data_IF_490175230259
#
_entry.id   IF_490175230259
#
_cell.length_a   1.000
_cell.length_b   1.000
_cell.length_c   1.000
_cell.angle_alpha   90.00
_cell.angle_beta   90.00
_cell.angle_gamma   90.00
#
_symmetry.space_group_name_H-M   'P 1'
#
loop_
_entity.id
_entity.type
_entity.pdbx_description
1 polymer ?
#
# COMPACT_ATOMS: atom_id res chain seq x y z
N UNK A 1 -5.28 -18.48 21.50
CA UNK A 1 -4.42 -17.09 22.49
C UNK A 1 -3.88 -16.20 21.85
N UNK A 2 -4.63 -14.40 21.77
CA UNK A 2 -3.87 -13.92 20.63
C UNK A 2 -2.95 -13.16 21.42
N UNK A 3 -1.42 -13.60 20.84
CA UNK A 3 -0.25 -12.98 22.12
C UNK A 3 -0.48 -11.91 21.48
N UNK A 4 -0.27 -11.12 23.03
CA UNK A 4 -0.83 -9.63 22.78
C UNK A 4 0.96 -9.16 22.62
N UNK A 5 1.21 -8.62 20.88
CA UNK A 5 2.13 -8.22 20.37
C UNK A 5 2.48 -6.88 20.68
N UNK A 6 3.50 -6.53 21.43
CA UNK A 6 3.75 -5.05 21.69
C UNK A 6 3.35 -3.92 20.20
N UNK A 7 2.42 -3.27 21.23
CA UNK A 7 2.10 -1.85 20.08
C UNK A 7 3.01 -1.48 18.91
N UNK A 8 4.39 -1.16 19.66
CA UNK A 8 5.21 -0.80 18.53
C UNK A 8 6.06 -1.78 17.88
N UNK A 9 5.91 -3.21 18.09
CA UNK A 9 6.21 -4.07 17.19
C UNK A 9 5.33 -4.17 16.11
N UNK A 10 4.06 -4.16 16.01
CA UNK A 10 3.03 -3.83 14.95
C UNK A 10 3.13 -3.20 14.24
N UNK A 11 3.83 -1.52 14.36
CA UNK A 11 3.71 -0.49 13.76
C UNK A 11 5.46 -0.15 12.81
N UNK A 12 6.26 -0.69 13.81
CA UNK A 12 7.13 -1.30 13.30
C UNK A 12 7.87 -2.50 11.96
N UNK A 13 6.57 -3.38 12.48
CA UNK A 13 6.41 -4.71 11.43
C UNK A 13 5.94 -3.76 9.95
N UNK A 14 5.50 -3.27 10.13
CA UNK A 14 4.80 -2.35 8.86
C UNK A 14 5.97 -1.77 8.22
N UNK A 15 6.93 -1.14 8.49
CA UNK A 15 7.35 -0.46 7.83
C UNK A 15 8.71 -1.05 6.97
N UNK A 16 9.70 -1.86 8.01
CA UNK A 16 10.74 -2.84 7.69
C UNK A 16 10.53 -4.03 7.25
N UNK A 17 9.44 -4.62 7.75
CA UNK A 17 9.37 -5.99 7.82
C UNK A 17 8.20 -6.92 7.28
N UNK A 18 7.09 -5.86 6.74
CA UNK A 18 5.96 -6.40 6.42
C UNK A 18 5.72 -4.92 5.43
N UNK A 19 7.07 -4.48 4.75
CA UNK A 19 6.30 -2.97 3.18
C UNK A 19 5.94 -3.38 2.48
N UNK A 20 4.59 -3.14 2.39
CA UNK A 20 3.78 -3.56 1.26
C UNK A 20 3.61 -3.51 0.07
N UNK A 21 4.84 -2.80 -0.40
CA UNK A 21 5.16 -3.05 -1.78
C UNK A 21 6.21 -3.50 -2.40
N UNK A 22 7.39 -3.93 -1.30
CA UNK A 22 8.47 -4.50 -1.49
C UNK A 22 8.49 -5.59 -1.07
N UNK A 23 7.49 -5.98 -0.56
CA UNK A 23 7.97 -7.50 0.31
C UNK A 23 6.17 -8.30 0.00
N UNK A 24 5.26 -7.82 0.11
CA UNK A 24 4.02 -7.76 -0.72
C UNK A 24 3.98 -8.06 -1.72
N UNK A 25 4.19 -7.24 -2.38
CA UNK A 25 3.74 -6.82 -3.95
C UNK A 25 2.63 -6.32 -4.17
N UNK A 26 1.80 -5.52 -2.86
CA UNK A 26 0.74 -5.00 -3.19
C UNK A 26 0.62 -3.67 -3.27
N UNK A 27 -0.38 -2.72 -3.81
CA UNK A 27 -0.22 -1.75 -4.11
C UNK A 27 0.29 -1.47 -5.48
N UNK A 28 1.15 -2.54 -6.17
CA UNK A 28 2.03 -1.92 -7.60
C UNK A 28 1.39 -0.70 -8.54
N UNK A 29 -0.26 -1.03 -8.57
CA UNK A 29 -0.77 -0.54 -9.56
C UNK A 29 -0.80 1.36 -9.49
N UNK A 30 -0.88 1.58 -8.24
CA UNK A 30 -0.89 3.17 -8.12
C UNK A 30 0.58 3.47 -8.09
N UNK A 31 1.54 2.35 -7.11
CA UNK A 31 2.99 3.58 -7.59
C UNK A 31 3.77 3.20 -8.66
N UNK A 32 2.79 1.98 -9.84
CA UNK A 32 3.21 2.67 -11.26
C UNK A 32 2.69 4.23 -11.61
N UNK A 33 1.41 4.28 -11.47
CA UNK A 33 0.86 5.08 -12.15
C UNK A 33 0.65 6.41 -12.30
N UNK A 34 1.44 6.98 -10.29
CA UNK A 34 1.65 8.05 -9.82
C UNK A 34 3.15 8.38 -9.49
N UNK A 35 3.88 7.38 -9.74
CA UNK A 35 5.67 7.71 -9.09
C UNK A 35 6.30 8.72 -10.44
N UNK A 36 5.53 9.01 -11.29
CA UNK A 36 6.14 10.27 -12.02
C UNK A 36 7.07 11.39 -11.28
N UNK A 37 6.31 11.88 -10.21
CA UNK A 37 6.94 13.15 -9.98
C UNK A 37 6.09 12.94 -7.86
N UNK A 38 7.37 13.49 -7.65
CA UNK A 38 7.65 12.91 -6.17
C UNK A 38 6.45 13.90 -5.17
N UNK A 39 5.93 14.47 -5.90
CA UNK A 39 5.01 15.78 -5.13
C UNK A 39 3.48 15.10 -5.44
N UNK A 40 3.48 14.08 -6.87
CA UNK A 40 2.45 13.70 -6.95
C UNK A 40 2.09 12.37 -6.19
N UNK A 41 3.47 11.65 -6.02
CA UNK A 41 3.56 10.22 -5.09
C UNK A 41 3.57 11.09 -3.72
N UNK A 42 3.66 11.72 -2.97
CA UNK A 42 3.36 12.08 -1.93
C UNK A 42 1.82 12.37 -1.43
N UNK A 43 1.71 13.03 -2.18
CA UNK A 43 0.11 13.45 -2.45
C UNK A 43 -1.04 12.47 -2.01
N UNK A 44 -0.64 11.23 -3.05
CA UNK A 44 -0.76 9.86 -3.25
C UNK A 44 -0.42 9.06 -1.53
N UNK A 45 0.54 9.31 -1.54
CA UNK A 45 0.88 8.25 -0.02
C UNK A 45 -0.04 8.70 0.62
N UNK A 46 -0.16 10.20 1.05
CA UNK A 46 -0.62 10.61 2.51
C UNK A 46 -2.55 10.26 2.47
N UNK A 47 -3.02 10.67 1.61
CA UNK A 47 -4.28 10.64 0.89
C UNK A 47 -4.64 8.58 0.87
N UNK A 48 -3.94 7.82 0.48
CA UNK A 48 -3.63 6.29 0.97
C UNK A 48 -3.84 5.99 2.08
N UNK A 49 -2.90 6.22 3.31
CA UNK A 49 -2.71 6.32 4.21
C UNK A 49 -3.54 6.76 5.32
N UNK A 50 -4.34 7.96 5.22
CA UNK A 50 -5.30 8.60 5.53
C UNK A 50 -6.88 7.35 5.11
N UNK A 51 -7.03 7.00 4.06
CA UNK A 51 -7.84 6.34 3.40
C UNK A 51 -8.03 4.91 4.63
N UNK A 52 -6.77 4.36 4.63
CA UNK A 52 -6.40 2.86 5.00
C UNK A 52 -6.42 2.72 6.40
N UNK A 53 -6.00 3.92 7.10
CA UNK A 53 -6.47 4.04 8.45
C UNK A 53 -8.12 4.10 8.79
N UNK A 54 -8.82 5.10 8.15
CA UNK A 54 -9.87 5.08 8.43
C UNK A 54 -10.86 4.00 8.15
N UNK A 55 -10.47 3.16 6.96
CA UNK A 55 -10.78 2.01 6.46
C UNK A 55 -10.71 0.65 7.72
N UNK A 56 -9.69 0.73 8.03
CA UNK A 56 -9.39 -0.29 9.19
C UNK A 56 -10.27 -0.21 10.27
N UNK A 57 -10.47 1.20 10.99
CA UNK A 57 -10.91 1.60 12.53
C UNK A 57 -12.47 1.42 11.73
N UNK A 58 -13.27 1.37 10.99
CA UNK A 58 -14.58 1.25 9.97
C UNK A 58 -14.50 -0.60 10.08
N UNK A 59 -14.22 -1.11 9.97
CA UNK A 59 -14.44 -2.28 9.44
C UNK A 59 -13.59 -3.75 10.49
N UNK A 60 -13.30 -2.99 11.30
CA UNK A 60 -12.61 -3.21 12.96
C UNK A 60 -13.39 -3.48 13.40
N UNK A 61 -14.31 -1.90 13.52
CA UNK A 61 -16.07 -1.64 14.10
C UNK A 61 -16.72 -2.42 13.87
N UNK A 62 -17.25 -2.36 12.72
CA UNK A 62 -18.25 -3.31 12.10
C UNK A 62 -17.75 -5.01 11.50
N UNK A 63 -17.03 -5.33 12.08
CA UNK A 63 -16.73 -6.74 12.32
C UNK A 63 -17.72 -8.16 12.79
N UNK A 64 -18.76 -7.24 13.28
CA UNK A 64 -19.60 -8.10 14.63
C UNK A 64 -20.55 -8.19 13.60
N UNK A 65 -21.05 -7.56 12.88
CA UNK A 65 -22.04 -7.13 12.11
C UNK A 65 -21.74 -7.82 10.27
N UNK A 66 -20.90 -7.32 9.89
CA UNK A 66 -20.82 -8.39 8.63
C UNK A 66 -20.74 -10.01 8.57
N UNK A 67 -21.69 -10.73 8.19
CA UNK A 67 -22.18 -11.89 7.76
C UNK A 67 -20.18 -12.31 6.47
N UNK A 68 -20.19 -13.31 7.46
CA UNK A 68 -18.84 -14.11 6.71
C UNK A 68 -18.63 -14.22 4.55
N UNK A 69 -20.09 -14.40 4.30
CA UNK A 69 -20.16 -14.57 3.22
C UNK A 69 -20.07 -13.78 1.87
N UNK A 70 -20.17 -12.23 2.53
CA UNK A 70 -20.49 -10.75 2.08
C UNK A 70 -19.18 -9.91 2.21
N UNK A 71 -18.44 -10.58 3.10
CA UNK A 71 -17.44 -9.33 3.64
C UNK A 71 -16.32 -8.74 2.26
N UNK A 72 -16.24 -9.04 1.36
CA UNK A 72 -15.25 -8.43 0.29
C UNK A 72 -16.41 -7.29 0.04
N UNK A 73 -17.45 -7.95 -1.03
CA UNK A 73 -18.46 -6.47 -1.36
C UNK A 73 -18.63 -5.30 -0.45
N UNK A 74 -19.06 -5.95 0.70
CA UNK A 74 -19.22 -4.85 2.01
C UNK A 74 -17.81 -3.88 2.25
N UNK A 75 -16.65 -4.35 2.16
CA UNK A 75 -14.93 -3.57 2.34
C UNK A 75 -15.52 -2.43 1.21
N UNK A 76 -15.49 -3.09 0.32
CA UNK A 76 -15.64 -2.22 -1.24
C UNK A 76 -16.22 -0.99 -1.00
N UNK A 77 -17.68 -1.60 -0.73
CA UNK A 77 -18.49 -0.14 -0.31
C UNK A 77 -18.23 0.86 0.45
N UNK A 78 -17.60 0.07 2.08
CA UNK A 78 -17.23 1.31 3.11
C UNK A 78 -15.96 1.92 2.42
N UNK A 79 -15.20 1.66 1.98
CA UNK A 79 -13.78 2.04 1.23
C UNK A 79 -13.82 3.11 0.41
N UNK A 80 -15.34 2.40 -0.33
CA UNK A 80 -15.31 3.82 -2.01
C UNK A 80 -16.29 4.97 -0.86
N UNK A 81 -16.78 5.01 -0.02
CA UNK A 81 -17.26 5.53 0.89
C UNK A 81 -16.80 6.52 1.27
N UNK A 82 -15.58 6.45 2.18
CA UNK A 82 -14.64 6.96 2.25
C UNK A 82 -13.75 7.73 1.58
N UNK A 83 -13.38 7.20 0.59
CA UNK A 83 -12.72 7.34 -0.80
C UNK A 83 -13.40 8.50 -1.70
N UNK A 84 -14.95 8.72 -1.50
CA UNK A 84 -15.57 9.40 -1.52
C UNK A 84 -15.85 10.75 -0.81
N UNK A 85 -15.91 10.99 0.16
CA UNK A 85 -15.62 11.94 1.12
C UNK A 85 -14.26 12.64 0.92
N UNK A 86 -13.22 12.12 0.90
CA UNK A 86 -11.73 12.40 1.09
C UNK A 86 -11.42 13.03 -0.84
N UNK A 87 -12.37 12.35 -1.77
CA UNK A 87 -12.14 13.46 -2.49
C UNK A 87 -13.20 15.00 -2.90
N UNK A 88 -13.99 14.99 -2.01
CA UNK A 88 -14.93 16.08 -1.49
C UNK A 88 -13.98 17.15 -0.84
N UNK A 89 -13.28 16.34 0.18
CA UNK A 89 -12.35 17.05 0.93
C UNK A 89 -11.51 18.10 0.35
N UNK A 90 -10.54 16.80 -0.66
CA UNK A 90 -9.60 17.41 -1.37
C UNK A 90 -9.66 18.53 -2.58
N UNK A 91 -10.90 18.11 -3.30
CA UNK A 91 -11.88 19.41 -4.43
C UNK A 91 -11.78 20.70 -3.57
N UNK A 92 -12.58 20.54 -2.28
CA UNK A 92 -12.98 21.95 -1.53
C UNK A 92 -11.71 22.22 -1.00
N UNK A 93 -10.65 21.68 -0.79
CA UNK A 93 -8.81 22.60 -0.09
C UNK A 93 -8.02 22.64 -0.84
N UNK A 94 -8.07 22.12 -1.75
CA UNK A 94 -6.37 21.85 -2.68
C UNK A 94 -6.93 21.23 -4.05
N UNK A 95 -7.76 22.18 -4.59
CA UNK A 95 -8.21 21.75 -6.17
C UNK A 95 -6.50 21.47 -6.93
N UNK A 96 -6.01 22.31 -6.85
CA UNK A 96 -4.11 22.15 -7.59
C UNK A 96 -3.67 20.39 -7.57
N UNK A 97 -3.54 19.70 -6.16
CA UNK A 97 -3.42 18.22 -6.19
C UNK A 97 -4.45 17.66 -6.86
N UNK A 98 -6.09 17.74 -6.78
CA UNK A 98 -7.01 16.92 -6.71
C UNK A 98 -7.06 17.54 -8.80
N UNK A 99 -6.68 18.26 -9.38
CA UNK A 99 -6.11 17.83 -10.62
C UNK A 99 -5.55 16.87 -11.49
N UNK A 100 -4.34 16.93 -10.48
CA UNK A 100 -3.12 16.20 -10.91
C UNK A 100 -3.79 14.51 -10.65
N UNK A 101 -4.48 14.62 -9.39
CA UNK A 101 -4.68 12.88 -8.58
C UNK A 101 -5.87 12.81 -8.49
N UNK A 102 -7.04 13.59 -9.47
CA UNK A 102 -8.27 13.20 -9.38
C UNK A 102 -9.03 12.00 -10.05
N UNK A 103 -7.86 11.30 -11.45
CA UNK A 103 -8.43 9.94 -11.74
C UNK A 103 -7.79 8.83 -10.61
N UNK A 104 -6.78 9.27 -10.19
CA UNK A 104 -5.90 7.99 -9.51
C UNK A 104 -6.64 7.57 -8.04
N UNK A 105 -7.21 8.96 -7.58
CA UNK A 105 -7.75 8.40 -6.06
C UNK A 105 -8.87 6.95 -6.41
N UNK A 106 -9.44 6.83 -7.72
CA UNK A 106 -10.51 6.42 -7.70
C UNK A 106 -10.02 5.04 -7.70
N UNK A 107 -8.60 4.89 -8.03
CA UNK A 107 -7.39 3.66 -7.86
C UNK A 107 -7.71 3.30 -6.43
N UNK A 108 -7.54 4.04 -5.23
CA UNK A 108 -7.44 3.39 -3.92
C UNK A 108 -8.37 2.85 -3.49
N UNK A 109 -10.19 2.90 -3.95
CA UNK A 109 -10.79 2.13 -4.07
C UNK A 109 -10.47 0.20 -3.63
N UNK A 110 -9.86 0.08 -4.64
CA UNK A 110 -9.91 -1.25 -5.00
C UNK A 110 -8.27 -1.57 -4.91
N UNK A 111 -7.80 -0.67 -4.58
CA UNK A 111 -6.13 -0.91 -3.86
C UNK A 111 -5.90 -2.04 -2.99
N UNK A 112 -5.01 -3.19 -3.62
CA UNK A 112 -4.86 -4.44 -3.42
C UNK A 112 -4.11 -4.26 -1.08
N UNK A 113 -3.71 -3.49 -0.95
CA UNK A 113 -3.06 -3.21 0.36
C UNK A 113 -4.54 -2.60 1.11
N UNK A 114 -4.96 -1.94 0.78
CA UNK A 114 -6.62 -1.45 1.91
C UNK A 114 -7.57 -2.94 2.09
N UNK A 115 -7.45 -3.58 0.84
CA UNK A 115 -8.61 -4.73 0.70
C UNK A 115 -7.61 -6.08 1.44
N UNK A 116 -6.59 -5.95 1.16
CA UNK A 116 -5.80 -7.52 1.80
C UNK A 116 -5.47 -6.92 3.52
N UNK A 117 -5.32 -5.56 3.50
CA UNK A 117 -5.29 -5.51 5.30
C UNK A 117 -7.08 -5.44 6.02
N UNK A 118 -7.75 -4.94 5.59
CA UNK A 118 -9.23 -5.24 5.37
C UNK A 118 -9.13 -6.52 6.20
N UNK A 119 -9.14 -7.49 5.01
CA UNK A 119 -9.55 -8.36 5.16
C UNK A 119 -8.50 -9.89 6.41
N UNK A 120 -6.98 -9.63 6.12
CA UNK A 120 -6.22 -10.47 6.88
C UNK A 120 -6.16 -9.72 8.42
N UNK A 121 -6.32 -8.65 8.45
CA UNK A 121 -5.85 -8.15 9.74
C UNK A 121 -7.21 -7.36 10.53
N UNK A 122 -7.97 -6.41 10.12
CA UNK A 122 -8.49 -5.80 10.50
C UNK A 122 -10.27 -6.29 10.72
N UNK A 123 -10.60 -7.49 10.03
CA UNK A 123 -11.71 -8.13 10.54
C UNK A 123 -11.17 -9.07 11.91
N UNK A 124 -9.79 -9.38 12.32
CA UNK A 124 -9.62 -10.26 13.50
C UNK A 124 -8.97 -9.58 14.20
N UNK A 125 -8.44 -8.44 14.60
CA UNK A 125 -7.83 -7.67 15.42
C UNK A 125 -8.95 -6.40 16.07
N UNK A 126 -8.20 -5.95 17.23
CA UNK A 126 -9.13 -4.67 17.67
C UNK A 126 -8.66 -3.55 16.91
N UNK A 127 -9.61 -2.99 16.86
CA UNK A 127 -9.84 -1.46 16.66
C UNK A 127 -8.46 -0.46 16.67
N UNK A 128 -7.73 -0.19 17.95
CA UNK A 128 -6.96 0.39 17.79
C UNK A 128 -5.63 -0.65 17.49
N UNK A 129 -5.36 -1.53 17.59
CA UNK A 129 -4.12 -2.42 16.74
C UNK A 129 -4.90 -2.32 15.13
N UNK A 130 -5.10 -2.36 14.53
CA UNK A 130 -5.57 -2.20 13.25
C UNK A 130 -5.32 -0.58 12.86
N UNK A 131 -5.80 0.68 13.58
CA UNK A 131 -5.00 1.67 13.31
C UNK A 131 -3.71 1.97 13.18
N UNK A 132 -3.15 1.44 14.20
CA UNK A 132 -1.67 1.22 14.45
C UNK A 132 -0.91 0.68 13.41
N UNK A 133 -1.16 -0.79 13.01
CA UNK A 133 -1.34 -1.57 11.95
C UNK A 133 -1.44 -0.80 10.37
N UNK A 134 -2.26 -0.04 10.42
CA UNK A 134 -2.58 1.29 8.96
C UNK A 134 -1.99 1.55 8.79
N UNK A 135 -1.11 2.38 9.89
CA UNK A 135 -0.18 3.85 9.99
C UNK A 135 1.83 3.29 9.45
N UNK A 136 1.58 1.98 9.98
CA UNK A 136 2.70 1.22 9.82
C UNK A 136 2.90 0.81 8.36
N UNK A 137 1.73 0.90 7.77
CA UNK A 137 1.90 0.02 6.29
C UNK A 137 1.79 1.39 5.31
N UNK A 138 1.19 2.46 6.16
CA UNK A 138 0.94 4.19 5.42
C UNK A 138 2.05 4.06 5.50
N UNK A 139 3.19 4.49 6.32
CA UNK A 139 4.56 4.53 6.36
C UNK A 139 5.09 4.12 5.49
N UNK A 140 5.05 2.50 5.61
CA UNK A 140 5.91 1.87 4.41
C UNK A 140 5.69 2.10 2.69
N UNK A 141 4.47 2.36 2.82
CA UNK A 141 4.08 2.76 1.33
C UNK A 141 4.27 4.06 0.51
N UNK A 142 4.27 5.20 1.44
CA UNK A 142 5.03 6.65 1.59
C UNK A 142 6.31 6.20 1.06
N UNK A 143 7.36 5.49 1.98
CA UNK A 143 8.65 5.76 1.71
C UNK A 143 9.03 4.62 0.32
N UNK A 144 8.19 3.35 -0.20
CA UNK A 144 8.72 3.34 -1.34
C UNK A 144 8.06 4.09 -1.95
N UNK A 145 6.82 4.77 -1.90
CA UNK A 145 6.63 5.89 -3.15
C UNK A 145 7.58 6.98 -3.41
N UNK A 146 8.39 7.59 -2.86
CA UNK A 146 9.34 8.35 -2.28
C UNK A 146 10.89 8.28 -2.81
N UNK A 147 10.99 6.45 -2.55
CA UNK A 147 12.11 5.94 -3.32
C UNK A 147 11.82 5.67 -4.87
N UNK A 148 10.78 5.61 -5.20
CA UNK A 148 10.67 4.69 -6.40
C UNK A 148 10.79 6.74 -7.23
N UNK A 149 9.72 7.39 -6.93
CA UNK A 149 9.35 8.58 -7.70
C UNK A 149 10.66 9.59 -7.62
N UNK A 150 11.58 9.43 -6.77
CA UNK A 150 12.91 9.87 -6.86
C UNK A 150 14.13 9.70 -7.82
N UNK A 151 14.09 8.19 -8.11
CA UNK A 151 14.74 7.44 -9.33
C UNK A 151 14.03 7.92 -10.54
N UNK A 152 12.79 7.98 -10.55
CA UNK A 152 12.12 8.07 -12.03
C UNK A 152 11.82 9.31 -12.22
N UNK A 153 11.80 10.52 -11.39
CA UNK A 153 11.56 12.12 -11.34
C UNK A 153 13.31 12.37 -11.98
N UNK A 154 14.68 11.77 -11.31
CA UNK A 154 16.09 12.08 -11.53
C UNK A 154 15.97 12.00 -13.16
N UNK A 155 15.40 10.63 -13.75
CA UNK A 155 16.30 9.76 -14.64
C UNK A 155 15.03 10.26 -15.76
N UNK A 156 14.29 10.66 -15.40
CA UNK A 156 12.87 10.88 -16.39
C UNK A 156 12.55 12.75 -16.41
N UNK A 157 12.45 13.18 -16.05
CA UNK A 157 12.80 14.90 -15.93
C UNK A 157 14.05 15.79 -15.78
N UNK A 158 14.91 15.17 -14.57
CA UNK A 158 15.98 15.23 -14.86
C UNK A 158 15.57 16.96 -13.19
N UNK A 159 14.62 17.11 -12.79
CA UNK A 159 13.86 17.44 -11.85
C UNK A 159 13.74 16.71 -10.81
N UNK A 160 13.89 17.17 -9.44
CA UNK A 160 13.66 16.77 -8.32
C UNK A 160 12.62 17.83 -7.34
N UNK A 161 11.55 17.29 -6.88
CA UNK A 161 10.71 18.34 -6.16
C UNK A 161 10.44 19.64 -7.25
N UNK A 162 10.64 19.90 -8.52
CA UNK A 162 10.64 20.87 -9.59
C UNK A 162 11.82 21.57 -9.70
N UNK A 163 13.12 21.46 -8.87
CA UNK A 163 14.48 21.64 -8.42
C UNK A 163 14.99 20.79 -10.14
N UNK A 164 15.46 22.18 -11.11
CA UNK A 164 16.28 21.14 -12.05
C UNK A 164 17.83 20.85 -11.35
N UNK A 165 18.29 19.53 -11.47
CA UNK A 165 19.25 19.08 -10.75
C UNK A 165 20.59 18.94 -12.05
N UNK A 166 19.26 18.51 -12.73
CA UNK A 166 20.43 17.45 -14.95
C UNK A 166 20.38 19.03 -15.64
N UNK A 167 21.35 19.90 -15.92
CA UNK A 167 21.60 20.34 -17.06
C UNK A 167 20.68 20.60 -18.73
N UNK A 168 19.91 21.24 -19.57
CA UNK A 168 19.18 20.93 -20.54
C UNK A 168 19.79 20.14 -21.64
N UNK A 169 20.86 20.31 -21.30
CA UNK A 169 22.49 19.65 -22.76
C UNK A 169 22.28 17.62 -22.25
N UNK A 170 21.36 17.55 -21.76
CA UNK A 170 21.80 15.82 -21.55
C UNK A 170 20.33 15.27 -21.92
N UNK A 171 20.12 14.47 -23.13
CA UNK A 171 18.80 13.72 -23.41
C UNK A 171 18.48 13.46 -22.41
N UNK A 172 17.28 13.35 -22.12
CA UNK A 172 16.15 13.34 -21.13
C UNK A 172 15.90 11.95 -21.67
N UNK A 173 15.89 10.70 -20.75
CA UNK A 173 14.66 9.07 -20.96
C UNK A 173 13.58 9.14 -20.62
N UNK A 174 12.63 10.16 -21.69
CA UNK A 174 11.43 9.87 -21.89
C UNK A 174 10.67 8.06 -21.56
N UNK A 175 11.52 7.45 -21.60
CA UNK A 175 11.14 5.96 -21.72
C UNK A 175 10.72 5.71 -20.11
N UNK A 176 11.27 6.40 -18.87
CA UNK A 176 11.10 6.24 -17.53
C UNK A 176 9.82 6.92 -16.79
N UNK A 177 9.13 8.30 -17.91
CA UNK A 177 8.31 8.62 -17.44
C UNK A 177 6.66 7.69 -17.50
N UNK A 178 7.18 6.56 -18.78
CA UNK A 178 6.13 5.79 -18.99
C UNK A 178 5.72 4.72 -18.08
N UNK A 179 4.55 3.85 -18.21
CA UNK A 179 4.73 2.56 -17.56
C UNK A 179 6.11 1.34 -18.04
N UNK A 180 6.43 1.26 -19.14
CA UNK A 180 7.90 0.28 -19.06
C UNK A 180 8.61 0.97 -17.79
N UNK A 181 9.09 2.58 -17.87
CA UNK A 181 10.16 2.53 -16.98
C UNK A 181 9.61 2.83 -15.27
N UNK A 182 8.77 2.23 -15.07
CA UNK A 182 8.00 1.97 -14.15
C UNK A 182 8.54 0.68 -13.54
N UNK A 183 7.72 -0.21 -14.15
CA UNK A 183 8.36 -1.45 -13.51
C UNK A 183 9.71 -1.74 -13.63
N UNK A 184 10.65 -1.17 -14.64
CA UNK A 184 12.14 -1.59 -14.65
C UNK A 184 12.26 -0.64 -13.27
N UNK A 185 12.55 0.48 -12.82
CA UNK A 185 12.63 0.74 -11.55
C UNK A 185 12.36 -0.08 -10.26
N UNK A 186 10.88 -0.31 -10.26
CA UNK A 186 10.31 -1.40 -9.20
C UNK A 186 11.21 -2.77 -8.97
N UNK A 187 11.21 -3.59 -10.16
CA UNK A 187 12.44 -4.59 -10.33
C UNK A 187 13.64 -4.80 -9.98
N UNK A 188 13.98 -3.46 -10.37
CA UNK A 188 15.53 -2.72 -9.60
C UNK A 188 15.69 -2.67 -7.95
N UNK A 189 14.41 -2.03 -7.71
CA UNK A 189 14.32 -1.85 -6.22
C UNK A 189 13.97 -2.93 -5.48
N UNK A 190 13.33 -4.05 -5.63
CA UNK A 190 13.17 -5.05 -5.62
C UNK A 190 14.66 -6.28 -5.93
N UNK A 191 15.03 -5.61 -6.43
CA UNK A 191 16.20 -6.85 -6.55
C UNK A 191 17.56 -6.47 -5.29
N UNK A 192 17.27 -4.90 -5.16
CA UNK A 192 18.03 -4.13 -4.37
C UNK A 192 17.93 -4.42 -2.71
N UNK A 193 16.42 -4.37 -2.70
CA UNK A 193 15.77 -5.13 -1.64
C UNK A 193 16.43 -6.89 -0.83
N UNK A 194 16.38 -7.40 -1.91
CA UNK A 194 16.93 -9.18 -1.85
C UNK A 194 17.94 -8.86 -1.61
N UNK A 195 19.24 -8.41 -2.05
CA UNK A 195 20.64 -8.30 -2.35
C UNK A 195 20.85 -7.65 -0.48
N UNK A 196 20.21 -6.65 -0.26
CA UNK A 196 20.55 -5.95 1.20
C UNK A 196 20.10 -6.92 2.37
N UNK A 197 19.02 -8.02 1.85
CA UNK A 197 18.47 -8.87 2.98
C UNK A 197 19.58 -10.44 3.04
N UNK A 198 20.05 -10.48 1.81
CA UNK A 198 20.82 -11.72 1.91
C UNK A 198 22.32 -11.71 2.43
N UNK A 199 22.81 -9.93 2.12
CA UNK A 199 23.64 -9.62 3.24
C UNK A 199 23.51 -9.27 4.36
N UNK A 200 22.78 -9.04 4.84
CA UNK A 200 22.36 -8.64 6.36
C UNK A 200 22.44 -10.16 6.89
N UNK A 201 22.33 -11.16 6.55
CA UNK A 201 22.02 -13.17 6.65
C UNK A 201 20.77 -12.63 7.74
N UNK A 202 19.63 -12.09 7.16
CA UNK A 202 18.57 -12.49 7.92
C UNK A 202 17.89 -12.86 6.59
N UNK A 203 17.79 -13.92 6.71
CA UNK A 203 16.35 -14.43 5.57
C UNK A 203 14.86 -14.37 6.10
N UNK A 204 14.55 -13.24 5.77
CA UNK A 204 12.76 -13.38 6.17
C UNK A 204 12.18 -13.90 5.23
N UNK A 205 11.76 -14.73 5.66
CA UNK A 205 10.77 -15.25 4.44
C UNK A 205 9.80 -14.59 3.64
N UNK A 206 9.65 -14.75 2.70
CA UNK A 206 9.21 -14.09 1.65
C UNK A 206 7.72 -14.88 1.43
N UNK A 207 6.76 -14.11 2.51
CA UNK A 207 5.60 -14.45 1.82
C UNK A 207 4.77 -13.36 0.92
N UNK A 208 4.36 -14.15 -0.17
CA UNK A 208 3.82 -13.96 -1.28
C UNK A 208 2.55 -13.53 -1.05
N UNK A 209 1.47 -12.69 -1.34
CA UNK A 209 0.25 -12.11 -1.11
C UNK A 209 -0.37 -13.90 -1.68
N UNK A 210 -0.27 -14.67 -2.71
CA UNK A 210 -0.43 -15.92 -2.65
C UNK A 210 -0.14 -16.98 -1.23
N UNK A 211 0.90 -17.68 -1.02
CA UNK A 211 1.32 -17.96 0.21
C UNK A 211 0.46 -17.54 1.25
N UNK A 212 0.28 -16.18 1.78
CA UNK A 212 -0.65 -16.19 2.60
C UNK A 212 -2.10 -16.43 2.00
N UNK A 213 -2.76 -16.11 0.99
CA UNK A 213 -4.05 -16.87 0.60
C UNK A 213 -4.16 -18.33 0.94
N UNK A 214 -3.16 -19.02 0.38
CA UNK A 214 -2.94 -20.56 0.60
C UNK A 214 -3.13 -20.89 1.99
N UNK A 215 -2.22 -20.81 3.13
CA UNK A 215 -2.43 -20.49 4.25
C UNK A 215 -3.58 -20.48 4.32
N UNK A 216 -4.55 -19.80 4.02
CA UNK A 216 -5.89 -19.09 4.39
C UNK A 216 -6.63 -20.63 4.34
N UNK A 217 -6.61 -20.69 2.72
CA UNK A 217 -7.51 -21.70 2.31
C UNK A 217 -7.31 -22.57 2.69
N UNK A 218 -6.17 -23.11 3.19
CA UNK A 218 -5.89 -24.65 4.12
C UNK A 218 -6.96 -24.64 5.40
N UNK A 219 -6.15 -23.43 6.67
CA UNK A 219 -6.55 -23.32 7.30
C UNK A 219 -8.34 -23.48 6.97
N UNK A 220 -8.84 -22.60 6.09
CA UNK A 220 -10.42 -22.99 6.05
C UNK A 220 -10.66 -24.11 5.63
N UNK A 221 -9.88 -25.00 5.20
CA UNK A 221 -10.53 -26.49 4.91
C UNK A 221 -10.31 -27.24 5.53
N UNK A 222 -9.27 -26.98 7.11
CA UNK A 222 -8.84 -27.85 7.92
C UNK A 222 -10.12 -27.77 9.03
N UNK A 223 -10.82 -26.47 8.77
CA UNK A 223 -12.10 -26.23 9.82
C UNK A 223 -13.31 -26.74 9.18
N UNK A 224 -13.48 -26.67 8.19
CA UNK A 224 -14.92 -27.43 7.30
C UNK A 224 -14.62 -29.36 7.55
N UNK A 225 -13.10 -29.59 7.57
CA UNK A 225 -13.21 -30.60 7.85
C UNK A 225 -12.72 -31.44 9.50
N UNK A 226 -12.88 -30.39 10.07
CA UNK A 226 -12.95 -30.98 11.34
C UNK A 226 -14.63 -30.77 12.15
N UNK A 227 -15.25 -30.42 11.49
CA UNK A 227 -16.86 -30.10 11.68
C UNK A 227 -18.00 -31.21 11.16
N UNK A 228 -17.06 -32.08 10.32
CA UNK A 228 -17.89 -33.44 9.81
C UNK A 228 -17.64 -34.77 10.48
N UNK A 229 -16.68 -34.75 11.78
CA UNK A 229 -16.77 -35.85 12.77
C UNK A 229 -17.79 -35.50 13.97
#
# INVERSE_FOLDING_TARGET
MAEKQSKWRIFTAGIIRENPVLRLVLGCCSALAVTTTVSGALGMGLAMTFVLVCSNIVISALRKVIPAKVHLPCYIVIIATIVTIVQMVLQAYVPALYKSLGVFLALIVVNCIILGRAEMFACKNSVVDSALDGLGMGCGYILTMLLMSSVREILGNGTWMGITIIPESIDRMSLMNQAPGGFFVFGCLMALCVYIEKKLNKPIERKTCGDVMLEEIDKAKTEEGGAKE
#
